data_IF_559740788293
#
_entry.id   IF_559740788293
#
_cell.length_a   1.000
_cell.length_b   1.000
_cell.length_c   1.000
_cell.angle_alpha   90.00
_cell.angle_beta   90.00
_cell.angle_gamma   90.00
#
_symmetry.space_group_name_H-M   'P 1'
#
loop_
_entity.id
_entity.type
_entity.pdbx_description
1 polymer ?
#
# COMPACT_ATOMS: atom_id res chain seq x y z
N UNK A 1 -10.66 7.25 -6.65
CA UNK A 1 -10.42 7.39 -4.97
C UNK A 1 -9.21 7.82 -4.81
N UNK A 2 -9.60 8.34 -3.50
CA UNK A 2 -8.85 9.57 -2.69
C UNK A 2 -7.96 9.25 -1.51
N UNK A 3 -6.84 9.71 -1.25
CA UNK A 3 -5.92 9.57 -0.51
C UNK A 3 -6.15 9.25 0.91
N UNK A 4 -7.62 9.61 1.65
CA UNK A 4 -8.36 9.28 3.46
C UNK A 4 -8.61 8.08 2.57
N UNK A 5 -9.34 7.42 1.33
CA UNK A 5 -9.75 6.32 1.36
C UNK A 5 -8.98 5.34 1.16
N UNK A 6 -7.75 5.19 -0.24
CA UNK A 6 -6.33 4.73 0.15
C UNK A 6 -6.24 3.96 1.52
N UNK A 7 -5.78 4.93 2.15
CA UNK A 7 -5.24 5.25 3.40
C UNK A 7 -6.59 3.96 4.47
N UNK A 8 -7.70 4.00 4.60
CA UNK A 8 -8.72 3.45 5.20
C UNK A 8 -8.95 1.85 4.41
N UNK A 9 -8.61 1.59 3.28
CA UNK A 9 -8.54 0.42 2.20
C UNK A 9 -7.46 -0.11 2.92
N UNK A 10 -6.31 0.12 2.76
CA UNK A 10 -4.93 -0.42 2.96
C UNK A 10 -4.80 -0.81 4.29
N UNK A 11 -5.74 0.28 5.29
CA UNK A 11 -5.32 -0.37 6.97
C UNK A 11 -6.06 -1.85 7.17
N UNK A 12 -7.11 -1.76 6.55
CA UNK A 12 -8.08 -2.88 6.39
C UNK A 12 -7.42 -4.38 5.92
N UNK A 13 -6.78 -4.03 4.71
CA UNK A 13 -5.61 -5.14 4.14
C UNK A 13 -4.54 -5.53 5.22
N UNK A 14 -4.10 -4.77 5.46
CA UNK A 14 -2.77 -5.27 6.07
C UNK A 14 -3.21 -5.62 7.84
N UNK A 15 -4.38 -5.04 8.08
CA UNK A 15 -4.86 -5.79 9.61
C UNK A 15 -5.00 -7.45 9.09
N UNK A 16 -5.63 -7.45 8.22
CA UNK A 16 -5.84 -9.05 7.88
C UNK A 16 -4.80 -9.46 7.40
N UNK A 17 -4.05 -9.19 7.16
CA UNK A 17 -2.57 -9.96 6.30
C UNK A 17 -2.71 -10.42 4.76
N UNK A 18 -3.40 -9.26 4.23
CA UNK A 18 -4.14 -9.78 2.92
C UNK A 18 -3.07 -8.30 2.23
N UNK A 19 -1.39 -8.23 2.10
CA UNK A 19 -1.06 -7.21 1.90
C UNK A 19 0.08 -7.35 0.18
N UNK A 20 0.27 -8.06 -0.16
CA UNK A 20 0.66 -8.41 -1.66
C UNK A 20 -0.70 -9.67 -2.45
N UNK A 21 -1.46 -8.96 -2.57
CA UNK A 21 -2.22 -9.55 -3.75
C UNK A 21 -3.03 -8.18 -4.78
N UNK A 22 -3.89 -8.89 -5.89
CA UNK A 22 -3.94 -8.78 -6.77
C UNK A 22 -5.20 -7.49 -6.55
N UNK A 23 -5.88 -7.68 -5.15
CA UNK A 23 -6.85 -6.38 -4.42
C UNK A 23 -6.18 -5.65 -4.39
N UNK A 24 -5.15 -5.31 -3.44
CA UNK A 24 -4.11 -4.28 -2.99
C UNK A 24 -3.80 -3.62 -4.14
N UNK A 25 -2.93 -4.50 -5.14
CA UNK A 25 -2.67 -3.32 -6.46
C UNK A 25 -4.01 -3.21 -7.06
N UNK A 26 -4.62 -3.25 -7.39
CA UNK A 26 -6.08 -2.69 -7.86
C UNK A 26 -6.63 -1.58 -7.22
N UNK A 27 -6.29 -1.54 -5.76
CA UNK A 27 -6.76 -0.61 -5.28
C UNK A 27 -5.44 1.01 -5.35
N UNK A 28 -4.79 0.27 -5.01
CA UNK A 28 -3.48 0.95 -5.77
C UNK A 28 -3.35 1.83 -6.94
N UNK A 29 -3.87 0.94 -7.72
CA UNK A 29 -4.25 1.56 -9.14
C UNK A 29 -4.91 2.31 -9.20
N UNK A 30 -6.22 2.00 -8.39
CA UNK A 30 -7.27 2.83 -8.76
C UNK A 30 -7.40 4.34 -8.32
N UNK A 31 -6.34 4.23 -7.37
CA UNK A 31 -5.66 5.33 -6.93
C UNK A 31 -4.93 6.45 -7.86
N UNK A 32 -3.95 5.79 -8.70
CA UNK A 32 -2.69 6.06 -9.80
C UNK A 32 -3.85 6.68 -10.44
N UNK A 33 -5.00 6.06 -11.05
CA UNK A 33 -6.05 6.10 -12.19
C UNK A 33 -6.33 7.68 -11.98
N UNK A 34 -6.98 7.55 -10.48
CA UNK A 34 -7.62 8.72 -9.86
C UNK A 34 -6.89 10.21 -9.42
N UNK A 35 -5.70 10.00 -10.43
CA UNK A 35 -4.55 11.46 -10.04
C UNK A 35 -3.52 11.08 -9.02
N UNK A 36 -3.81 9.85 -7.98
CA UNK A 36 -2.71 9.92 -6.99
C UNK A 36 -1.87 9.78 -7.43
N UNK A 37 -0.74 10.65 -6.81
CA UNK A 37 0.40 10.75 -6.02
C UNK A 37 1.40 9.57 -5.81
N UNK A 38 2.55 9.28 -6.27
CA UNK A 38 3.32 8.01 -5.76
C UNK A 38 3.75 7.99 -4.72
N UNK A 39 4.33 9.37 -4.10
CA UNK A 39 4.75 10.48 -3.00
C UNK A 39 3.88 10.46 -2.19
N UNK A 40 2.54 10.68 -2.09
CA UNK A 40 1.15 10.44 -1.14
C UNK A 40 1.36 9.05 -0.93
N UNK A 41 1.21 8.06 -1.18
CA UNK A 41 0.81 6.53 -0.99
C UNK A 41 2.49 6.11 -0.39
N UNK A 42 3.19 6.68 -0.64
CA UNK A 42 4.30 6.42 0.21
C UNK A 42 4.57 6.87 1.44
N UNK A 43 3.83 8.04 1.69
CA UNK A 43 3.97 8.66 3.01
C UNK A 43 2.61 8.16 4.16
N UNK A 44 1.79 7.78 2.88
CA UNK A 44 1.06 7.27 3.55
C UNK A 44 1.48 5.54 4.29
N UNK A 45 2.12 4.80 3.58
CA UNK A 45 2.51 3.66 4.10
C UNK A 45 3.46 4.02 5.23
N UNK A 46 4.48 4.76 5.10
CA UNK A 46 5.34 5.27 6.21
C UNK A 46 5.06 5.90 7.46
N UNK A 47 3.75 6.77 7.50
CA UNK A 47 3.12 6.74 8.26
C UNK A 47 2.24 5.63 9.20
N UNK A 48 1.68 4.62 8.28
CA UNK A 48 0.98 2.72 8.80
C UNK A 48 2.67 2.49 9.50
N UNK A 49 3.32 2.41 8.91
CA UNK A 49 5.02 2.03 9.15
C UNK A 49 5.33 2.18 10.65
N UNK A 50 5.24 3.64 11.09
CA UNK A 50 5.17 4.20 12.22
C UNK A 50 4.10 3.37 13.27
N UNK A 51 2.82 3.90 12.97
CA UNK A 51 2.04 3.72 13.84
C UNK A 51 1.80 1.90 14.09
N UNK A 52 2.92 1.13 13.49
CA UNK A 52 2.70 -0.39 13.76
C UNK A 52 4.05 -0.39 14.07
N UNK A 53 4.87 0.48 14.27
CA UNK A 53 6.49 -0.16 14.70
C UNK A 53 6.71 -1.39 15.20
N UNK A 54 5.95 -1.30 16.74
CA UNK A 54 6.18 -3.07 17.56
C UNK A 54 5.49 -4.22 17.17
N UNK A 55 5.34 -4.24 15.97
CA UNK A 55 4.44 -5.46 14.94
C UNK A 55 4.86 -5.91 13.59
N UNK A 56 5.73 -6.60 13.71
CA UNK A 56 6.97 -6.99 12.67
C UNK A 56 6.22 -7.88 11.39
N UNK A 57 4.92 -8.34 12.10
CA UNK A 57 4.32 -8.83 10.63
C UNK A 57 2.97 -7.83 10.40
N UNK A 58 3.14 -7.03 10.74
CA UNK A 58 2.50 -5.96 10.04
C UNK A 58 3.79 -5.10 8.97
N UNK A 59 4.76 -4.49 10.16
CA UNK A 59 5.72 -3.93 8.82
C UNK A 59 6.18 -4.78 7.69
N UNK A 60 6.51 -6.01 7.93
CA UNK A 60 6.93 -6.75 6.76
C UNK A 60 5.42 -6.40 5.32
N UNK A 61 4.11 -6.65 5.87
CA UNK A 61 3.21 -6.40 4.90
C UNK A 61 3.30 -5.11 4.99
N UNK A 62 3.47 -3.80 5.20
CA UNK A 62 3.32 -2.23 4.36
C UNK A 62 5.18 -2.55 3.78
N UNK A 63 5.70 -3.38 3.60
CA UNK A 63 6.57 -3.42 2.70
C UNK A 63 6.20 -4.29 1.40
N UNK A 64 5.46 -5.00 1.45
CA UNK A 64 4.94 -5.88 0.45
C UNK A 64 4.22 -4.71 -0.50
N UNK A 65 3.26 -4.13 0.22
CA UNK A 65 2.56 -2.87 -0.60
C UNK A 65 3.95 -1.53 -1.30
N UNK A 66 4.68 -1.40 0.05
CA UNK A 66 5.69 -0.23 -0.03
C UNK A 66 6.57 -0.94 -1.78
N UNK A 67 7.00 -2.31 -2.18
CA UNK A 67 7.44 -2.79 -3.37
C UNK A 67 6.53 -2.89 -4.19
N UNK A 68 5.25 -2.52 -4.50
CA UNK A 68 3.98 -2.96 -5.72
C UNK A 68 3.68 -1.00 -5.58
N UNK A 69 4.11 0.14 -5.12
CA UNK A 69 4.37 1.34 -4.85
C UNK A 69 5.74 1.94 -5.39
N UNK A 70 6.73 1.12 -5.53
CA UNK A 70 8.26 1.62 -5.77
C UNK A 70 8.59 0.86 -6.74
N UNK A 71 7.83 -0.57 -7.24
CA UNK A 71 7.99 -0.76 -8.18
C UNK A 71 9.21 -2.13 -8.48
N UNK A 72 9.18 -2.29 -6.81
CA UNK A 72 10.70 -3.56 -6.48
C UNK A 72 9.74 -4.52 -6.30
N UNK A 73 8.87 -4.66 -7.25
CA UNK A 73 7.93 -6.49 -7.41
C UNK A 73 7.88 -6.68 -8.92
N UNK A 74 7.08 -8.21 -9.14
CA UNK A 74 7.21 -8.81 -10.12
C UNK A 74 6.30 -7.67 -11.22
N UNK A 75 6.63 -7.84 -12.71
CA UNK A 75 6.18 -6.36 -13.43
C UNK A 75 4.21 -6.68 -13.62
N UNK A 76 3.72 -7.80 -12.98
CA UNK A 76 2.48 -7.80 -13.30
C UNK A 76 1.72 -6.78 -11.62
N UNK A 77 2.44 -6.80 -10.66
CA UNK A 77 2.01 -6.20 -9.55
C UNK A 77 2.72 -4.77 -9.27
N UNK A 78 3.32 -4.30 -10.26
CA UNK A 78 3.90 -2.83 -10.32
C UNK A 78 2.45 -1.93 -10.55
N UNK A 79 2.84 -0.71 -9.80
CA UNK A 79 1.69 -0.26 -9.67
C UNK A 79 2.24 1.53 -10.47
N UNK A 80 3.80 2.11 -10.52
CA UNK A 80 3.90 2.90 -10.64
C UNK A 80 5.38 2.28 -11.06
#
# INVERSE_FOLDING_TARGET
MTAEKLLETLQQHIIQKSCFTTEVRDVLMAYKEAGGQQEIAQQILAQLKQDHQDNDSVQDCIDDILDMVTGWCTPDMKVW
#
